data_IF_496244571230
#
_entry.id   IF_496244571230
#
_cell.length_a   1.000
_cell.length_b   1.000
_cell.length_c   1.000
_cell.angle_alpha   90.00
_cell.angle_beta   90.00
_cell.angle_gamma   90.00
#
_symmetry.space_group_name_H-M   'P 1'
#
loop_
_entity.id
_entity.type
_entity.pdbx_description
1 polymer ?
#
# COMPACT_ATOMS: atom_id res chain seq x y z
N UNK A 1 -42.49 39.55 28.61
CA UNK A 1 -43.00 39.47 29.74
C UNK A 1 -44.07 38.45 30.38
N UNK A 2 -43.72 37.29 31.53
CA UNK A 2 -44.65 36.27 31.99
C UNK A 2 -45.09 35.43 30.72
N UNK A 3 -44.88 34.18 31.61
CA UNK A 3 -44.33 33.81 32.51
C UNK A 3 -44.09 31.76 32.77
N UNK A 4 -43.21 31.29 33.43
CA UNK A 4 -42.70 30.53 33.76
C UNK A 4 -43.73 29.59 34.59
N UNK A 5 -44.00 28.30 34.75
CA UNK A 5 -44.27 28.09 35.49
C UNK A 5 -44.68 26.13 35.35
N UNK A 6 -43.37 26.20 36.45
CA UNK A 6 -42.74 24.14 36.75
C UNK A 6 -44.22 23.82 37.69
N UNK A 7 -44.11 22.48 37.25
CA UNK A 7 -44.36 21.42 38.40
C UNK A 7 -43.20 20.43 38.33
N UNK A 8 -42.30 20.24 39.47
CA UNK A 8 -42.09 18.98 39.82
C UNK A 8 -42.56 18.10 40.13
N UNK A 9 -41.95 16.59 40.30
CA UNK A 9 -42.95 15.54 41.02
C UNK A 9 -41.14 15.04 41.45
N UNK A 10 -41.07 14.57 42.16
CA UNK A 10 -40.27 13.71 43.30
C UNK A 10 -40.78 13.07 44.07
N UNK A 11 -40.85 11.65 43.99
CA UNK A 11 -41.02 10.61 44.80
C UNK A 11 -39.81 9.44 44.50
N UNK A 12 -39.45 9.80 45.59
CA UNK A 12 -38.39 8.86 45.77
C UNK A 12 -39.01 7.09 46.28
N UNK A 13 -38.13 5.83 46.77
CA UNK A 13 -37.23 5.49 47.46
C UNK A 13 -37.44 4.08 46.88
N UNK A 14 -36.44 3.27 46.72
CA UNK A 14 -35.50 2.10 47.42
C UNK A 14 -36.22 0.96 47.01
N UNK A 15 -35.98 -0.39 47.33
CA UNK A 15 -34.06 -1.08 47.58
C UNK A 15 -34.78 -2.54 47.24
N UNK A 16 -34.21 -2.56 46.08
CA UNK A 16 -33.83 -4.44 46.55
C UNK A 16 -32.13 -4.51 45.70
N UNK A 17 -31.60 -4.94 46.89
CA UNK A 17 -29.83 -5.40 46.39
C UNK A 17 -29.99 -6.75 46.47
N UNK A 18 -29.62 -6.92 44.79
CA UNK A 18 -28.09 -8.20 45.24
C UNK A 18 -27.76 -8.45 43.87
N UNK A 19 -26.38 -8.50 43.88
CA UNK A 19 -25.92 -8.98 42.41
C UNK A 19 -25.23 -8.37 41.62
N UNK A 20 -23.71 -7.72 41.75
CA UNK A 20 -23.07 -7.27 40.94
C UNK A 20 -21.59 -8.49 40.94
N UNK A 21 -20.59 -8.54 40.07
CA UNK A 21 -20.45 -8.20 38.82
C UNK A 21 -20.10 -9.16 37.77
N UNK A 22 -20.41 -8.88 36.46
CA UNK A 22 -18.73 -9.06 35.94
C UNK A 22 -18.93 -9.82 34.75
N UNK A 23 -19.33 -9.28 33.39
CA UNK A 23 -18.77 -10.40 32.02
C UNK A 23 -19.72 -9.47 31.19
N UNK A 24 -19.31 -8.06 30.95
CA UNK A 24 -19.72 -7.24 29.62
C UNK A 24 -18.27 -7.30 28.81
N UNK A 25 -19.00 -8.28 28.22
CA UNK A 25 -17.52 -8.54 26.39
C UNK A 25 -18.48 -7.09 25.57
N UNK A 26 -17.15 -6.11 25.35
CA UNK A 26 -17.49 -4.93 24.53
C UNK A 26 -17.29 -6.20 23.11
N UNK A 27 -18.68 -5.39 22.07
CA UNK A 27 -18.74 -6.13 21.17
C UNK A 27 -17.32 -6.14 20.19
N UNK A 28 -16.49 -6.40 19.81
CA UNK A 28 -15.55 -6.17 18.41
C UNK A 28 -15.87 -6.25 17.40
N UNK A 29 -16.11 -4.93 16.71
CA UNK A 29 -16.28 -4.86 15.22
C UNK A 29 -15.35 -5.56 14.36
N UNK A 30 -15.13 -6.26 13.83
CA UNK A 30 -14.04 -6.60 12.60
C UNK A 30 -13.84 -5.57 11.89
N UNK A 31 -13.61 -4.16 12.39
CA UNK A 31 -12.80 -3.17 11.79
C UNK A 31 -11.68 -4.14 11.00
N UNK A 32 -11.56 -5.03 10.06
CA UNK A 32 -10.31 -5.74 9.44
C UNK A 32 -9.97 -4.14 8.63
N UNK A 33 -9.27 -3.04 9.46
CA UNK A 33 -8.68 -2.50 8.79
C UNK A 33 -7.02 -3.51 8.81
N UNK A 34 -7.52 -4.15 7.21
CA UNK A 34 -6.03 -4.60 7.25
C UNK A 34 -4.82 -4.03 7.59
N UNK A 35 -4.50 -4.73 8.37
CA UNK A 35 -2.72 -4.12 9.18
C UNK A 35 -2.31 -4.24 8.05
N UNK A 36 -2.00 -3.35 7.55
CA UNK A 36 -0.49 -2.41 6.86
C UNK A 36 0.28 -2.58 8.17
N UNK A 37 0.72 -3.47 8.67
CA UNK A 37 1.72 -3.56 9.29
C UNK A 37 3.06 -2.59 8.63
N UNK A 38 3.47 -2.02 8.76
CA UNK A 38 5.06 -1.50 8.77
C UNK A 38 6.21 -2.41 8.84
N UNK A 39 5.91 -3.71 7.44
CA UNK A 39 6.83 -4.56 7.12
C UNK A 39 7.37 -2.94 6.04
N UNK A 40 8.34 -2.94 6.44
CA UNK A 40 9.43 -1.98 6.18
C UNK A 40 9.31 -2.22 4.52
N UNK A 41 9.99 -1.42 4.32
CA UNK A 41 10.01 -1.34 2.63
C UNK A 41 11.11 -2.56 2.51
N UNK A 42 10.82 -3.49 1.39
CA UNK A 42 11.80 -4.30 0.57
C UNK A 42 12.84 -4.34 0.22
N UNK A 43 13.82 -2.76 0.39
CA UNK A 43 14.80 -2.29 -0.27
C UNK A 43 16.01 -3.26 -0.50
N UNK A 44 16.21 -4.74 -0.12
CA UNK A 44 17.28 -5.28 -0.83
C UNK A 44 16.58 -6.10 -2.23
N UNK A 45 15.45 -6.16 -2.39
CA UNK A 45 15.09 -6.14 -3.84
C UNK A 45 15.22 -4.74 -5.01
N UNK A 46 15.20 -3.45 -4.31
CA UNK A 46 15.45 -2.49 -4.89
C UNK A 46 16.93 -2.33 -5.44
N UNK A 47 17.18 -2.21 -6.58
CA UNK A 47 19.03 -1.96 -6.77
C UNK A 47 19.05 -0.51 -6.97
N UNK A 48 18.33 0.05 -6.27
CA UNK A 48 18.34 1.56 -5.99
C UNK A 48 17.81 2.13 -4.79
N UNK A 49 18.33 3.36 -4.25
CA UNK A 49 17.57 3.98 -3.31
C UNK A 49 16.54 5.04 -3.68
N UNK A 50 15.66 5.54 -2.74
CA UNK A 50 14.91 6.52 -3.00
C UNK A 50 15.38 7.76 -3.13
N UNK A 51 16.52 8.47 -2.96
CA UNK A 51 17.10 9.61 -3.30
C UNK A 51 17.56 9.57 -5.11
N UNK A 52 18.32 8.27 -5.55
CA UNK A 52 18.70 7.58 -6.61
C UNK A 52 17.47 7.14 -8.08
N UNK A 53 16.41 7.21 -7.24
CA UNK A 53 15.49 6.01 -7.96
C UNK A 53 14.65 6.84 -9.06
N UNK A 54 15.18 8.07 -9.51
CA UNK A 54 15.26 8.72 -11.46
C UNK A 54 16.36 9.08 -12.06
N UNK A 55 17.39 8.34 -11.21
CA UNK A 55 18.53 8.67 -12.15
C UNK A 55 18.51 7.63 -13.02
N UNK A 56 17.73 7.34 -13.55
CA UNK A 56 17.54 6.48 -14.99
C UNK A 56 16.64 7.64 -16.37
N UNK A 57 16.67 6.12 -17.34
CA UNK A 57 15.46 6.63 -18.67
C UNK A 57 13.83 6.72 -18.91
N UNK A 58 13.65 6.78 -17.41
CA UNK A 58 11.83 7.23 -17.10
C UNK A 58 11.67 5.85 -16.61
N UNK A 59 12.39 4.70 -16.15
CA UNK A 59 11.02 3.62 -15.76
C UNK A 59 12.10 3.13 -14.99
N UNK A 60 11.59 2.34 -13.82
CA UNK A 60 12.35 0.82 -13.42
C UNK A 60 11.40 -0.60 -13.39
N UNK A 61 11.82 -1.42 -13.44
CA UNK A 61 11.29 -2.80 -14.45
C UNK A 61 11.85 -3.79 -13.53
N UNK A 62 10.57 -5.07 -13.65
CA UNK A 62 10.63 -5.93 -12.89
C UNK A 62 9.80 -7.24 -13.78
N UNK A 63 10.23 -8.34 -13.37
CA UNK A 63 9.80 -9.79 -14.06
C UNK A 63 8.40 -10.20 -13.17
N UNK A 64 7.61 -10.85 -14.05
CA UNK A 64 6.47 -11.07 -13.25
C UNK A 64 6.08 -12.67 -14.04
N UNK A 65 5.80 -13.53 -13.33
CA UNK A 65 5.21 -14.99 -13.93
C UNK A 65 4.49 -15.07 -14.77
N UNK A 66 4.24 -15.22 -15.79
CA UNK A 66 3.06 -15.14 -16.95
C UNK A 66 1.84 -16.45 -16.62
N UNK A 67 2.29 -17.11 -15.55
CA UNK A 67 0.74 -18.07 -15.14
C UNK A 67 0.31 -17.31 -13.91
N UNK A 68 0.62 -16.15 -13.16
CA UNK A 68 -0.06 -15.37 -12.12
C UNK A 68 -0.91 -14.11 -12.06
N UNK A 69 -1.74 -14.56 -13.28
CA UNK A 69 -3.07 -13.72 -13.68
C UNK A 69 -3.05 -12.66 -11.84
N UNK A 70 -3.57 -13.24 -11.03
CA UNK A 70 -4.17 -12.31 -9.74
C UNK A 70 -2.87 -11.53 -9.34
N UNK A 71 -1.39 -11.47 -9.53
CA UNK A 71 -0.79 -10.74 -9.33
C UNK A 71 -0.14 -10.14 -10.29
N UNK A 72 -0.80 -9.94 -11.53
CA UNK A 72 -0.55 -9.09 -12.43
C UNK A 72 -1.79 -7.90 -12.40
N UNK A 73 -2.56 -8.18 -12.09
CA UNK A 73 -4.31 -7.59 -11.34
C UNK A 73 -3.56 -6.66 -10.27
N UNK A 74 -2.95 -7.42 -9.32
CA UNK A 74 -2.59 -7.07 -8.16
C UNK A 74 -1.06 -5.76 -8.33
N UNK A 75 -0.04 -5.97 -9.43
CA UNK A 75 0.59 -5.26 -9.84
C UNK A 75 0.03 -4.12 -10.37
N UNK A 76 -0.96 -3.99 -10.58
CA UNK A 76 -2.04 -2.88 -11.75
C UNK A 76 -2.82 -2.02 -10.48
N UNK A 77 -3.56 -3.14 -9.45
CA UNK A 77 -3.86 -1.92 -8.53
C UNK A 77 -3.21 -1.37 -7.64
N UNK A 78 -1.63 -1.82 -7.18
CA UNK A 78 -1.05 -1.41 -6.70
C UNK A 78 -0.52 0.03 -7.30
N UNK A 79 -0.23 -0.29 -8.94
CA UNK A 79 0.35 1.11 -9.35
C UNK A 79 -0.24 0.95 -10.75
N UNK A 80 -1.53 1.75 -11.04
CA UNK A 80 -2.22 1.35 -12.57
C UNK A 80 -1.36 2.18 -13.47
N UNK A 81 -0.34 3.34 -13.12
CA UNK A 81 0.31 3.42 -14.28
C UNK A 81 1.78 2.38 -15.32
N UNK A 82 1.71 1.50 -14.36
CA UNK A 82 2.59 0.21 -15.14
C UNK A 82 2.65 -0.24 -16.50
N UNK A 83 2.98 -0.23 -17.23
CA UNK A 83 3.17 -1.19 -18.27
C UNK A 83 4.02 -2.78 -18.80
N UNK A 84 3.44 -3.46 -19.20
CA UNK A 84 3.33 -4.90 -19.25
C UNK A 84 3.75 -5.22 -20.96
N UNK A 85 5.47 -5.75 -20.77
CA UNK A 85 5.38 -6.41 -22.50
C UNK A 85 6.55 -7.51 -22.43
N UNK A 86 5.90 -8.07 -23.82
CA UNK A 86 6.65 -9.48 -23.84
C UNK A 86 8.17 -9.02 -24.36
N UNK A 87 9.31 -8.87 -23.07
CA UNK A 87 10.55 -8.34 -22.95
C UNK A 87 11.87 -9.19 -21.80
N UNK A 88 12.99 -9.04 -22.62
CA UNK A 88 13.77 -9.28 -21.02
C UNK A 88 13.85 -8.22 -20.34
N UNK A 89 13.85 -7.01 -21.17
CA UNK A 89 14.46 -5.10 -20.31
C UNK A 89 16.22 -5.89 -19.72
N UNK A 90 16.29 -4.88 -18.90
CA UNK A 90 17.57 -5.06 -17.88
C UNK A 90 17.15 -5.95 -16.30
N UNK A 91 15.75 -6.07 -16.33
CA UNK A 91 14.91 -6.74 -15.13
C UNK A 91 15.94 -8.60 -15.22
N UNK A 92 16.01 -8.61 -17.29
CA UNK A 92 16.52 -10.58 -17.35
C UNK A 92 15.48 -11.28 -17.53
N UNK A 93 14.16 -10.80 -17.97
CA UNK A 93 13.13 -11.83 -17.52
C UNK A 93 13.48 -12.84 -18.80
N UNK A 94 12.57 -14.04 -18.07
CA UNK A 94 12.51 -14.93 -18.83
C UNK A 94 11.12 -14.80 -19.51
N UNK A 95 11.13 -14.54 -21.72
CA UNK A 95 10.19 -14.14 -22.17
C UNK A 95 9.29 -15.38 -22.87
N UNK A 96 9.97 -16.43 -22.15
CA UNK A 96 9.27 -17.79 -21.78
C UNK A 96 8.37 -17.76 -20.97
N UNK A 97 8.26 -17.71 -20.02
CA UNK A 97 7.74 -18.19 -18.59
C UNK A 97 7.42 -16.47 -17.96
N UNK A 98 7.99 -15.36 -18.34
CA UNK A 98 8.07 -14.39 -17.67
C UNK A 98 6.92 -12.99 -18.50
N UNK A 99 6.92 -11.97 -17.72
CA UNK A 99 6.56 -10.94 -18.72
C UNK A 99 7.48 -9.80 -17.56
N UNK A 100 7.79 -8.55 -18.89
CA UNK A 100 8.34 -7.17 -18.07
C UNK A 100 7.18 -6.29 -17.78
N UNK A 101 7.35 -6.01 -16.26
CA UNK A 101 6.72 -4.43 -15.94
C UNK A 101 7.30 -3.37 -15.95
N UNK A 102 7.01 -2.84 -16.73
CA UNK A 102 7.79 -1.00 -16.51
C UNK A 102 6.80 -0.20 -15.58
N UNK A 103 7.27 -0.05 -14.20
CA UNK A 103 7.01 1.33 -13.59
C UNK A 103 7.81 2.60 -13.76
N UNK A 104 6.64 3.74 -14.65
CA UNK A 104 7.43 4.77 -14.94
C UNK A 104 8.12 6.21 -13.85
N UNK A 105 8.90 6.20 -14.65
CA UNK A 105 9.73 7.31 -13.26
C UNK A 105 10.21 8.50 -13.85
N UNK A 106 8.72 9.02 -14.31
CA UNK A 106 8.50 10.86 -15.26
C UNK A 106 7.65 11.71 -14.03
N UNK A 107 7.88 12.67 -14.71
CA UNK A 107 7.51 13.91 -13.45
C UNK A 107 6.81 13.78 -12.24
N UNK A 108 5.95 13.27 -12.49
CA UNK A 108 4.77 12.62 -11.17
C UNK A 108 5.48 11.80 -10.28
N UNK A 109 6.21 10.67 -10.57
CA UNK A 109 6.78 10.07 -9.74
C UNK A 109 8.26 10.50 -9.02
N UNK A 110 8.84 11.68 -9.36
CA UNK A 110 10.16 12.06 -8.65
C UNK A 110 9.95 13.97 -8.86
N UNK A 111 10.49 13.92 -7.06
CA UNK A 111 10.51 15.69 -7.36
C UNK A 111 11.19 17.38 -8.04
N UNK A 112 12.21 16.18 -8.94
CA UNK A 112 12.43 17.07 -9.78
C UNK A 112 13.20 15.88 -11.10
N UNK A 113 13.51 16.57 -12.33
CA UNK A 113 14.07 15.42 -13.61
C UNK A 113 15.14 14.41 -12.89
N UNK A 114 15.26 13.40 -12.39
CA UNK A 114 16.54 12.58 -12.28
C UNK A 114 16.63 13.30 -10.32
N UNK A 115 15.44 13.56 -9.85
CA UNK A 115 15.88 13.53 -8.67
C UNK A 115 15.64 12.48 -7.43
N UNK A 116 15.33 12.57 -6.41
CA UNK A 116 14.54 11.49 -5.50
C UNK A 116 12.91 10.97 -5.81
N UNK A 117 12.65 9.97 -5.78
CA UNK A 117 11.01 9.18 -5.47
C UNK A 117 10.29 10.02 -4.93
N UNK A 118 9.29 10.58 -5.27
CA UNK A 118 7.91 10.50 -4.37
C UNK A 118 7.68 9.74 -3.29
N UNK A 119 6.96 10.35 -2.04
CA UNK A 119 6.99 9.37 -1.33
C UNK A 119 5.92 8.29 -1.77
N UNK A 120 4.94 9.21 -2.47
CA UNK A 120 4.09 8.25 -3.12
C UNK A 120 4.40 7.35 -3.75
N UNK A 121 5.23 7.47 -5.37
CA UNK A 121 6.67 6.52 -5.96
C UNK A 121 6.93 5.39 -5.35
N UNK A 122 7.70 6.00 -4.13
CA UNK A 122 8.62 5.00 -3.09
C UNK A 122 7.88 4.39 -2.99
N UNK A 123 6.75 4.67 -2.18
CA UNK A 123 5.73 3.83 -1.52
C UNK A 123 4.51 2.63 -2.26
N UNK A 124 4.55 3.08 -3.64
CA UNK A 124 4.19 2.09 -4.79
C UNK A 124 5.30 0.68 -4.66
N UNK A 125 6.62 1.30 -4.73
CA UNK A 125 7.53 0.32 -5.66
C UNK A 125 7.90 -0.52 -4.21
N UNK A 126 7.69 0.19 -3.30
CA UNK A 126 7.63 -1.03 -1.79
C UNK A 126 6.96 -2.11 -2.03
N UNK A 127 5.72 -1.39 -1.92
CA UNK A 127 4.44 -2.04 -1.81
C UNK A 127 4.48 -3.79 -3.33
N UNK A 128 5.14 -2.92 -4.34
CA UNK A 128 5.71 -4.23 -5.43
C UNK A 128 6.27 -4.86 -4.97
N UNK A 129 7.56 -4.55 -4.10
CA UNK A 129 8.38 -5.27 -3.80
C UNK A 129 8.41 -6.25 -2.53
N UNK A 130 6.92 -6.21 -1.99
CA UNK A 130 6.62 -7.06 -0.94
C UNK A 130 5.67 -8.26 -1.49
N UNK A 131 5.22 -7.81 -3.02
CA UNK A 131 4.95 -8.94 -4.02
C UNK A 131 6.25 -10.15 -3.69
N UNK A 132 5.51 -11.68 -3.37
CA UNK A 132 6.88 -12.68 -3.46
C UNK A 132 7.13 -12.91 -4.72
N UNK A 133 6.09 -12.67 -5.57
CA UNK A 133 6.77 -12.72 -7.36
C UNK A 133 7.72 -12.24 -7.78
N UNK A 134 7.80 -10.91 -7.22
CA UNK A 134 8.98 -10.16 -7.68
C UNK A 134 10.32 -10.11 -6.68
N UNK A 135 11.29 -10.55 -7.51
CA UNK A 135 12.83 -10.69 -7.20
C UNK A 135 13.35 -9.59 -6.98
N UNK A 136 13.69 -8.64 -8.01
CA UNK A 136 14.09 -7.68 -8.19
C UNK A 136 13.57 -6.12 -8.76
N UNK A 137 13.61 -5.30 -9.06
CA UNK A 137 12.97 -4.33 -9.46
C UNK A 137 14.32 -2.75 -9.42
N UNK A 138 15.14 -2.90 -10.83
CA UNK A 138 16.07 -2.51 -11.33
C UNK A 138 15.55 -0.93 -12.29
N UNK A 139 16.66 -0.36 -12.37
CA UNK A 139 16.37 0.80 -13.05
C UNK A 139 16.74 0.61 -14.82
N UNK A 140 15.96 1.41 -15.56
CA UNK A 140 16.43 1.48 -17.29
C UNK A 140 17.75 2.35 -17.25
N UNK A 141 18.45 2.52 -18.15
CA UNK A 141 19.53 3.28 -18.55
C UNK A 141 19.60 3.72 -19.58
N UNK A 142 20.37 4.40 -20.75
CA UNK A 142 20.98 4.94 -21.67
C UNK A 142 22.02 3.74 -21.93
N UNK A 143 22.19 3.23 -23.35
CA UNK A 143 23.50 2.64 -23.66
C UNK A 143 24.19 3.56 -24.33
#
# INVERSE_FOLDING_TARGET
>A
MVSSLALLALLACGTNRTGNPSGATPGASPDTAAASGTAGCPTHKLAFTREAGCQNDGAVEFCMPKDAPAAHAEVKRIAPSVSAMASRGRAGCDTATQTLFLYPTHEAACTSRHGALTDTAWNELCQLAALPEIQHIVPTWYE
#
